data_IF_581714713218
#
_entry.id   IF_581714713218
#
_cell.length_a   1.000
_cell.length_b   1.000
_cell.length_c   1.000
_cell.angle_alpha   90.00
_cell.angle_beta   90.00
_cell.angle_gamma   90.00
#
_symmetry.space_group_name_H-M   'P 1'
#
loop_
_entity.id
_entity.type
_entity.pdbx_description
1 polymer ?
#
# COMPACT_ATOMS: atom_id res chain seq x y z
N UNK A 1 -1.20 13.44 -6.30
CA UNK A 1 -0.33 12.82 -4.98
C UNK A 1 -1.20 12.33 -4.49
N UNK A 2 -1.05 10.74 -3.70
CA UNK A 2 -1.85 9.95 -3.57
C UNK A 2 -1.21 9.46 -2.26
N UNK A 3 -1.88 9.09 -0.99
CA UNK A 3 -1.23 8.79 0.32
C UNK A 3 -1.56 7.42 0.27
N UNK A 4 -0.39 6.53 0.56
CA UNK A 4 0.15 5.49 1.09
C UNK A 4 0.26 4.76 2.23
N UNK A 5 -0.70 3.90 2.94
CA UNK A 5 -0.24 3.22 4.16
C UNK A 5 0.49 2.44 4.36
N UNK A 6 1.72 1.98 4.70
CA UNK A 6 2.66 0.89 4.16
C UNK A 6 2.78 0.03 6.16
N UNK A 7 2.53 -1.46 5.40
CA UNK A 7 2.25 -2.44 6.96
C UNK A 7 3.26 -3.17 6.63
N UNK A 8 4.17 -3.37 8.02
CA UNK A 8 5.34 -3.87 7.74
C UNK A 8 5.84 -5.23 8.58
N UNK A 9 6.65 -6.32 8.51
CA UNK A 9 5.93 -7.39 9.79
C UNK A 9 7.15 -7.08 10.74
N UNK A 10 8.08 -5.82 11.07
CA UNK A 10 8.47 -5.84 11.31
C UNK A 10 8.01 -5.86 13.21
N UNK A 11 8.78 -6.13 13.91
CA UNK A 11 7.69 -5.97 15.52
C UNK A 11 7.83 -4.31 15.55
N UNK A 12 8.85 -3.32 15.40
CA UNK A 12 8.63 -2.04 15.68
C UNK A 12 7.89 -0.98 14.63
N UNK A 13 7.37 -2.10 13.67
CA UNK A 13 6.59 -1.13 12.61
C UNK A 13 5.54 -0.35 12.74
N UNK A 14 5.40 0.68 12.11
CA UNK A 14 4.87 1.82 12.66
C UNK A 14 3.47 1.87 11.35
N UNK A 15 2.46 1.86 11.51
CA UNK A 15 1.49 1.99 10.17
C UNK A 15 1.65 3.83 9.90
N UNK A 16 2.37 3.82 9.52
CA UNK A 16 2.87 5.41 8.67
C UNK A 16 2.67 5.14 7.24
N UNK A 17 2.21 6.62 7.11
CA UNK A 17 1.41 7.10 5.40
C UNK A 17 2.81 7.97 5.00
N UNK A 18 2.62 7.51 3.51
CA UNK A 18 3.48 8.99 2.82
C UNK A 18 3.00 8.91 1.64
N UNK A 19 3.29 10.06 1.07
CA UNK A 19 2.89 10.62 -0.29
C UNK A 19 3.59 10.06 -1.13
N UNK A 20 2.66 9.86 -2.85
CA UNK A 20 3.51 9.67 -3.54
C UNK A 20 2.66 10.41 -4.74
N UNK A 21 3.19 10.70 -6.30
CA UNK A 21 2.51 11.30 -7.24
C UNK A 21 1.77 9.96 -7.41
N UNK A 22 0.64 10.68 -8.73
CA UNK A 22 0.46 10.15 -8.89
C UNK A 22 0.45 9.11 -10.54
N UNK A 23 1.76 8.78 -10.40
CA UNK A 23 2.29 7.91 -11.68
C UNK A 23 3.18 7.01 -10.44
N UNK A 24 3.20 7.15 -10.00
CA UNK A 24 4.18 6.60 -8.74
C UNK A 24 2.86 4.95 -8.08
N UNK A 25 1.85 6.01 -8.07
CA UNK A 25 0.69 5.25 -7.61
C UNK A 25 0.08 4.53 -8.70
N UNK A 26 -0.46 4.53 -9.64
CA UNK A 26 -0.38 4.00 -10.56
C UNK A 26 0.41 2.86 -11.21
N UNK A 27 1.36 2.91 -11.05
CA UNK A 27 2.87 1.84 -10.57
C UNK A 27 2.34 1.31 -9.81
N UNK A 28 2.50 1.64 -8.34
CA UNK A 28 2.27 0.55 -7.34
C UNK A 28 0.87 -0.28 -7.14
N UNK A 29 -0.37 0.38 -7.43
CA UNK A 29 -1.47 -0.31 -7.68
C UNK A 29 -2.16 -0.28 -9.34
N UNK A 30 -1.47 -0.63 -9.99
CA UNK A 30 -2.17 -0.85 -12.02
C UNK A 30 -3.26 -1.56 -12.01
N UNK A 31 -4.22 -1.48 -10.82
CA UNK A 31 -5.54 -2.51 -11.24
C UNK A 31 -6.61 -1.68 -11.28
N UNK A 32 -7.54 -2.11 -11.37
CA UNK A 32 -9.14 -1.24 -11.39
C UNK A 32 -9.45 -1.39 -9.78
N UNK A 33 -9.71 -0.41 -9.67
CA UNK A 33 -9.93 0.09 -7.87
C UNK A 33 -8.90 -0.78 -6.90
N UNK A 34 -8.05 -0.80 -7.07
CA UNK A 34 -7.16 -1.34 -6.13
C UNK A 34 -6.44 -0.55 -5.42
N UNK A 35 -6.39 -0.64 -4.12
CA UNK A 35 -6.09 0.23 -3.25
C UNK A 35 -5.51 -1.09 -1.70
N UNK A 36 -5.13 -2.28 -2.55
CA UNK A 36 -4.17 -3.34 -1.95
C UNK A 36 -2.59 -3.45 -2.86
N UNK A 37 -1.77 -3.40 -2.05
CA UNK A 37 -0.42 -4.30 -2.86
C UNK A 37 0.13 -4.68 -1.72
N UNK A 38 1.13 -5.86 -1.98
CA UNK A 38 2.50 -6.42 -1.17
C UNK A 38 3.82 -6.12 -2.48
N UNK A 39 4.41 -5.61 -1.83
CA UNK A 39 5.78 -5.34 -2.61
C UNK A 39 6.49 -6.10 -2.93
N UNK A 40 6.00 -7.18 -2.95
CA UNK A 40 6.90 -8.28 -3.47
C UNK A 40 6.37 -8.13 -5.14
N UNK A 41 5.05 -8.47 -4.82
CA UNK A 41 3.74 -8.73 -6.36
C UNK A 41 5.01 -7.51 -7.47
N UNK A 42 4.90 -5.90 -6.44
CA UNK A 42 5.53 -5.18 -7.41
C UNK A 42 6.99 -5.00 -7.59
N UNK A 43 7.76 -5.40 -6.47
CA UNK A 43 8.91 -6.09 -7.53
C UNK A 43 8.98 -7.09 -8.42
N UNK A 44 8.04 -8.26 -8.02
CA UNK A 44 7.93 -9.18 -9.24
C UNK A 44 7.53 -8.20 -10.95
N UNK A 45 6.41 -7.36 -10.80
CA UNK A 45 5.92 -6.72 -11.66
C UNK A 45 7.22 -6.21 -12.51
N UNK A 46 7.96 -5.06 -11.63
CA UNK A 46 8.39 -3.87 -12.14
C UNK A 46 9.97 -4.10 -12.27
N UNK A 47 10.29 -5.30 -11.76
CA UNK A 47 11.56 -5.59 -11.25
C UNK A 47 12.42 -4.61 -10.29
N UNK A 48 13.37 -5.19 -9.75
CA UNK A 48 14.17 -4.16 -8.32
C UNK A 48 14.40 -2.92 -8.43
N UNK A 49 15.12 -2.65 -9.79
CA UNK A 49 15.49 -1.30 -10.36
C UNK A 49 14.69 0.09 -10.05
N UNK A 50 13.74 -0.52 -10.87
CA UNK A 50 12.33 0.22 -11.10
C UNK A 50 10.93 0.14 -9.99
N UNK A 51 11.01 -1.08 -9.13
CA UNK A 51 10.28 -0.58 -7.47
C UNK A 51 11.01 0.11 -6.89
N UNK A 52 12.63 -0.07 -6.55
CA UNK A 52 13.47 0.76 -5.54
C UNK A 52 13.44 2.34 -5.88
N UNK A 53 13.48 2.72 -7.50
CA UNK A 53 13.17 3.57 -7.61
C UNK A 53 11.95 4.57 -7.45
N UNK A 54 11.04 4.21 -6.97
CA UNK A 54 9.79 4.75 -6.50
C UNK A 54 9.69 4.16 -4.85
N UNK A 55 9.96 3.01 -4.37
CA UNK A 55 10.13 2.70 -2.87
C UNK A 55 11.19 3.76 -2.09
N UNK A 56 12.65 3.61 -2.29
CA UNK A 56 13.34 4.30 -1.67
C UNK A 56 12.66 5.95 -1.20
N UNK A 57 12.57 6.61 -2.45
CA UNK A 57 12.41 8.31 -2.31
C UNK A 57 11.02 8.60 -1.44
N UNK A 58 9.73 7.12 -1.12
CA UNK A 58 8.90 7.34 -0.70
C UNK A 58 8.97 7.59 1.02
N UNK A 59 9.98 7.24 1.03
CA UNK A 59 10.54 7.06 2.85
C UNK A 59 10.77 8.53 3.09
N UNK A 60 11.12 9.14 2.57
CA UNK A 60 11.74 11.09 3.28
C UNK A 60 10.04 11.11 2.56
N UNK A 61 8.99 11.23 2.60
CA UNK A 61 7.94 11.85 2.27
C UNK A 61 6.81 11.44 3.05
N UNK A 62 6.85 11.25 4.35
CA UNK A 62 6.05 10.24 5.75
C UNK A 62 5.02 12.08 5.88
N UNK A 63 3.89 11.23 5.75
CA UNK A 63 2.55 12.97 5.86
C UNK A 63 2.14 12.34 7.75
N UNK A 64 2.21 13.41 8.37
CA UNK A 64 1.51 13.26 9.52
C UNK A 64 0.09 12.90 9.55
N UNK A 65 -0.69 12.37 10.20
CA UNK A 65 -2.02 11.55 10.14
C UNK A 65 -2.99 12.90 10.65
N UNK A 66 -2.97 13.68 11.17
CA UNK A 66 -4.16 15.01 10.84
C UNK A 66 -4.35 15.66 10.05
N UNK A 67 -3.00 15.65 9.11
CA UNK A 67 -2.87 16.14 7.37
C UNK A 67 -3.39 15.60 6.44
N UNK A 68 -3.72 14.39 6.53
CA UNK A 68 -3.88 13.34 5.75
C UNK A 68 -5.16 14.09 5.13
N UNK A 69 -5.88 13.99 4.22
CA UNK A 69 -7.38 13.55 3.40
C UNK A 69 -7.63 12.08 2.57
N UNK A 70 -7.62 11.59 3.44
CA UNK A 70 -7.92 9.94 3.44
C UNK A 70 -6.75 9.08 2.53
N UNK A 71 -6.88 7.95 2.81
CA UNK A 71 -6.12 6.60 2.67
C UNK A 71 -6.12 6.23 1.12
N UNK A 72 -5.34 6.15 -0.07
CA UNK A 72 -5.92 5.84 -1.22
C UNK A 72 -5.63 4.11 -1.69
N UNK A 73 -4.14 3.77 -0.65
CA UNK A 73 -4.25 2.76 -0.80
C UNK A 73 -2.93 2.20 0.53
N UNK A 74 -2.77 0.58 0.47
CA UNK A 74 -2.35 0.25 1.41
C UNK A 74 -0.88 -1.05 0.47
N UNK A 75 0.26 -0.43 1.17
CA UNK A 75 1.36 -1.30 0.95
C UNK A 75 2.14 -2.56 1.68
N UNK A 76 1.83 -3.58 1.35
CA UNK A 76 1.90 -4.27 2.43
C UNK A 76 3.76 -4.91 2.00
N UNK A 77 4.79 -5.07 2.92
CA UNK A 77 5.98 -5.54 3.11
C UNK A 77 6.40 -6.35 4.38
N UNK A 78 6.76 -8.17 3.52
CA UNK A 78 7.10 -9.35 4.16
C UNK A 78 5.64 -9.56 4.51
N UNK A 79 4.49 -9.24 4.76
CA UNK A 79 3.44 -10.08 5.15
C UNK A 79 2.40 -10.63 4.52
N UNK A 80 2.98 -11.33 2.95
CA UNK A 80 2.66 -12.20 2.37
C UNK A 80 1.33 -13.15 2.37
N UNK A 81 1.73 -13.78 3.94
CA UNK A 81 0.47 -14.96 4.24
C UNK A 81 -0.81 -14.20 4.42
N UNK A 82 -0.92 -12.35 4.15
CA UNK A 82 -2.33 -11.84 4.49
C UNK A 82 -2.83 -11.60 2.89
N UNK A 83 -2.20 -12.16 2.03
CA UNK A 83 -2.48 -12.12 0.30
C UNK A 83 -4.10 -13.11 0.45
N UNK A 84 -4.23 -13.94 1.41
CA UNK A 84 -5.74 -15.06 0.82
C UNK A 84 -6.81 -13.83 1.80
N UNK A 85 -6.73 -12.61 2.23
CA UNK A 85 -7.67 -11.84 2.65
C UNK A 85 -8.08 -10.44 1.58
N UNK A 86 -7.42 -10.69 0.82
CA UNK A 86 -7.53 -9.64 -0.40
C UNK A 86 -7.68 -10.28 -1.82
N UNK A 87 -8.68 -10.96 -1.71
CA UNK A 87 -8.87 -12.16 -2.95
C UNK A 87 -8.46 -11.14 -4.77
N UNK A 88 -8.76 -9.31 -4.67
CA UNK A 88 -9.12 -8.91 -5.63
C UNK A 88 -8.02 -7.72 -5.23
N UNK A 89 -7.22 -8.05 -4.42
CA UNK A 89 -6.21 -6.59 -4.07
C UNK A 89 -7.02 -5.11 -3.85
N UNK A 90 -7.90 -5.54 -2.70
CA UNK A 90 -9.19 -4.22 -2.18
C UNK A 90 -9.44 -4.78 -0.84
N UNK A 91 -9.50 -3.46 -0.54
CA UNK A 91 -10.18 -3.60 0.94
C UNK A 91 -11.76 -4.11 0.90
N UNK A 92 -11.70 -5.49 1.44
CA UNK A 92 -13.68 -5.67 1.42
C UNK A 92 -14.36 -5.00 2.40
N UNK A 93 -15.24 -4.53 2.29
CA UNK A 93 -16.28 -3.36 2.84
C UNK A 93 -17.27 -4.79 3.37
N UNK A 94 -16.92 -5.00 4.80
CA UNK A 94 -17.48 -5.92 5.30
C UNK A 94 -18.89 -4.86 6.06
N UNK A 95 -19.84 -5.02 5.62
CA UNK A 95 -21.33 -4.37 5.97
C UNK A 95 -21.44 -5.18 7.56
N UNK A 96 -21.30 -4.68 8.42
CA UNK A 96 -21.25 -5.06 9.67
C UNK A 96 -22.38 -5.37 10.28
N UNK A 97 -23.74 -5.18 9.22
CA UNK A 97 -24.84 -5.93 9.77
C UNK A 97 -24.83 -7.34 9.25
N UNK A 98 -23.80 -7.64 8.66
CA UNK A 98 -23.70 -9.04 7.96
C UNK A 98 -22.19 -9.93 8.82
N UNK A 99 -22.59 -9.15 9.93
CA UNK A 99 -21.06 -9.92 10.73
C UNK A 99 -22.05 -10.18 12.12
N UNK A 100 -22.35 -11.48 11.86
CA UNK A 100 -23.30 -12.17 13.34
C UNK A 100 -22.68 -11.51 14.47
#
# INVERSE_FOLDING_TARGET
>A
MKNVQIIDEAINSRYAIYSVSDDEFAKLFPGERQDIEFVEDVIDRLGEEAAAAILEPMWDRMIPKPEIQGIHGTLFFGLTEKRKFYENKREPVIDWRLVD
#
